data_IF_616710918309
#
_entry.id   IF_616710918309
#
_cell.length_a   1.000
_cell.length_b   1.000
_cell.length_c   1.000
_cell.angle_alpha   90.00
_cell.angle_beta   90.00
_cell.angle_gamma   90.00
#
_symmetry.space_group_name_H-M   'P 1'
#
loop_
_entity.id
_entity.type
_entity.pdbx_description
1 polymer ?
#
# COMPACT_ATOMS: atom_id res chain seq x y z
N UNK A 1 -8.75 -12.50 -22.89
CA UNK A 1 -7.36 -12.82 -23.39
C UNK A 1 -6.89 -12.13 -21.75
N UNK A 2 -6.99 -12.85 -21.03
CA UNK A 2 -6.69 -12.75 -19.71
C UNK A 2 -4.74 -12.83 -19.18
N UNK A 3 -4.32 -11.49 -19.28
CA UNK A 3 -2.81 -11.45 -18.86
C UNK A 3 -2.43 -11.45 -17.17
N UNK A 4 -2.96 -12.41 -16.56
CA UNK A 4 -2.53 -12.99 -15.59
C UNK A 4 -1.09 -13.34 -15.62
N UNK A 5 -0.25 -12.40 -15.54
CA UNK A 5 1.28 -13.11 -15.46
C UNK A 5 1.40 -13.22 -14.05
N UNK A 6 1.85 -14.76 -13.58
CA UNK A 6 2.48 -15.18 -12.55
C UNK A 6 2.78 -14.22 -11.53
N UNK A 7 3.59 -13.13 -11.86
CA UNK A 7 3.86 -12.68 -10.67
C UNK A 7 3.49 -11.68 -10.79
N UNK A 8 2.27 -10.70 -11.19
CA UNK A 8 1.65 -9.67 -10.20
C UNK A 8 1.07 -10.20 -8.74
N UNK A 9 1.48 -9.02 -8.60
CA UNK A 9 1.46 -8.93 -6.58
C UNK A 9 -0.24 -7.90 -6.19
N UNK A 10 -0.85 -8.88 -5.37
CA UNK A 10 -2.05 -8.61 -5.03
C UNK A 10 -1.77 -7.75 -3.95
N UNK A 11 -2.31 -6.36 -4.26
CA UNK A 11 -2.53 -5.19 -3.16
C UNK A 11 -3.63 -5.32 -1.96
N UNK A 12 -3.66 -5.60 -1.10
CA UNK A 12 -4.27 -5.68 0.42
C UNK A 12 -4.19 -4.57 0.98
N UNK A 13 -5.34 -3.65 1.56
CA UNK A 13 -5.65 -2.39 1.83
C UNK A 13 -6.93 -2.80 2.48
N UNK A 14 -7.08 -1.71 3.70
CA UNK A 14 -8.27 -1.23 4.67
C UNK A 14 -8.89 -0.63 3.77
N UNK A 15 -10.20 -0.90 3.32
CA UNK A 15 -11.33 -0.12 3.03
C UNK A 15 -11.95 1.17 3.98
N UNK A 16 -11.94 0.39 5.37
CA UNK A 16 -12.87 0.93 6.09
C UNK A 16 -11.39 2.38 6.76
N UNK A 17 -10.39 1.89 6.40
CA UNK A 17 -9.44 3.42 6.95
C UNK A 17 -9.57 4.39 5.61
N UNK A 18 -10.49 5.69 6.36
CA UNK A 18 -10.30 6.52 5.16
C UNK A 18 -9.85 7.16 4.31
N UNK A 19 -8.69 7.27 5.10
CA UNK A 19 -7.51 7.63 4.10
C UNK A 19 -6.64 6.68 2.84
N UNK A 20 -6.37 5.54 3.49
CA UNK A 20 -5.74 4.52 3.06
C UNK A 20 -7.17 4.18 1.55
N UNK A 21 -8.29 4.03 2.17
CA UNK A 21 -9.58 3.97 1.01
C UNK A 21 -9.30 4.73 -0.10
N UNK A 22 -9.24 6.06 0.42
CA UNK A 22 -8.77 7.15 -0.55
C UNK A 22 -7.96 7.20 -1.87
N UNK A 23 -6.59 6.75 -1.03
CA UNK A 23 -5.23 6.71 -1.86
C UNK A 23 -5.60 5.80 -3.06
N UNK A 24 -6.23 4.38 -2.79
CA UNK A 24 -6.41 3.17 -3.40
C UNK A 24 -7.48 3.57 -4.37
N UNK A 25 -8.60 3.75 -4.05
CA UNK A 25 -9.49 4.53 -4.88
C UNK A 25 -9.16 5.24 -5.94
N UNK A 26 -7.92 5.82 -5.83
CA UNK A 26 -7.45 6.87 -6.75
C UNK A 26 -6.38 5.98 -7.59
N UNK A 27 -5.49 5.25 -7.06
CA UNK A 27 -4.90 4.15 -7.91
C UNK A 27 -5.22 3.45 -8.57
N UNK A 28 -6.58 2.44 -8.10
CA UNK A 28 -7.64 1.63 -8.73
C UNK A 28 -7.96 2.18 -10.92
N UNK A 29 -8.48 3.82 -10.39
CA UNK A 29 -8.60 3.99 -11.37
C UNK A 29 -7.69 4.29 -13.11
N UNK A 30 -6.14 4.12 -12.17
CA UNK A 30 -5.25 4.73 -12.99
C UNK A 30 -3.93 3.40 -13.26
N UNK A 31 -4.47 2.70 -12.89
CA UNK A 31 -3.43 1.35 -12.90
C UNK A 31 -4.27 -0.46 -12.92
N UNK A 32 -3.66 -1.49 -13.59
CA UNK A 32 -4.56 -2.89 -13.73
C UNK A 32 -3.77 -3.62 -12.49
N UNK A 33 -3.49 -3.11 -11.39
CA UNK A 33 -3.09 -3.57 -10.57
C UNK A 33 -4.60 -4.85 -9.68
N UNK A 34 -4.25 -5.65 -9.05
CA UNK A 34 -5.32 -6.07 -8.37
C UNK A 34 -5.37 -5.81 -6.87
N UNK A 35 -6.75 -5.56 -6.56
CA UNK A 35 -6.61 -4.72 -5.03
C UNK A 35 -7.68 -5.81 -3.99
N UNK A 36 -7.49 -6.25 -3.20
CA UNK A 36 -8.45 -6.94 -2.15
C UNK A 36 -8.56 -5.88 -0.94
N UNK A 37 -9.69 -6.10 -0.11
CA UNK A 37 -10.33 -5.50 0.68
C UNK A 37 -9.52 -6.68 1.81
N UNK A 38 -9.27 -6.07 2.90
CA UNK A 38 -8.98 -7.20 4.11
C UNK A 38 -9.36 -6.40 5.42
N UNK A 39 -10.82 -5.47 4.97
CA UNK A 39 -10.95 -4.60 6.39
C UNK A 39 -11.58 -5.97 7.66
N UNK A 40 -11.69 -6.90 7.15
CA UNK A 40 -12.06 -7.97 7.91
C UNK A 40 -11.08 -9.35 8.57
N UNK A 41 -9.77 -8.47 7.76
CA UNK A 41 -8.76 -9.78 8.58
C UNK A 41 -8.11 -9.11 9.67
N UNK A 42 -7.26 -9.81 10.18
CA UNK A 42 -6.51 -9.24 11.24
C UNK A 42 -5.84 -7.98 11.58
N UNK A 43 -5.36 -7.43 12.66
CA UNK A 43 -4.85 -6.10 13.01
C UNK A 43 -3.17 -5.47 12.36
N UNK A 44 -3.09 -6.27 11.26
CA UNK A 44 -1.78 -6.48 10.41
C UNK A 44 -2.02 -5.40 9.29
N UNK A 45 -2.84 -5.82 8.58
CA UNK A 45 -3.56 -4.96 7.51
C UNK A 45 -4.07 -3.48 8.03
N UNK A 46 -4.16 -3.31 9.03
CA UNK A 46 -4.95 -1.66 9.42
C UNK A 46 -3.54 -0.94 9.16
N UNK A 47 -2.31 -1.62 9.38
CA UNK A 47 -1.21 -0.48 9.63
C UNK A 47 -0.68 -0.08 8.42
N UNK A 48 -0.29 -1.01 7.65
CA UNK A 48 0.44 -0.72 6.47
C UNK A 48 -0.01 -1.14 5.42
N UNK A 49 0.27 -0.87 4.41
CA UNK A 49 0.04 -1.35 2.65
C UNK A 49 0.55 -2.57 2.53
N UNK A 50 0.30 -3.50 1.84
CA UNK A 50 0.78 -4.99 1.85
C UNK A 50 0.84 -5.11 0.13
N UNK A 51 1.65 -5.96 -0.07
CA UNK A 51 1.69 -6.49 -1.57
C UNK A 51 2.00 -8.02 -1.44
N UNK A 52 1.42 -8.98 -1.55
CA UNK A 52 1.47 -10.13 -1.90
C UNK A 52 1.89 -10.93 -3.35
N UNK A 53 2.44 -11.98 -3.19
CA UNK A 53 2.92 -12.68 -5.23
C UNK A 53 2.36 -14.28 -4.41
N UNK A 54 2.14 -14.69 -5.58
CA UNK A 54 2.14 -16.22 -5.67
C UNK A 54 2.94 -17.07 -4.89
N UNK A 55 4.27 -16.35 -4.94
CA UNK A 55 5.65 -16.92 -4.70
C UNK A 55 5.58 -17.49 -3.08
N UNK A 56 4.82 -16.50 -2.56
CA UNK A 56 5.00 -16.32 -0.97
C UNK A 56 5.56 -14.55 -0.50
N UNK A 57 6.41 -14.05 -1.30
CA UNK A 57 7.00 -13.22 -1.35
C UNK A 57 5.71 -11.85 -0.77
N UNK A 58 5.99 -11.11 -0.12
CA UNK A 58 5.82 -10.12 0.54
C UNK A 58 6.49 -8.56 0.34
N UNK A 59 5.39 -7.76 0.02
CA UNK A 59 6.14 -5.65 0.58
C UNK A 59 5.15 -5.10 1.49
N UNK A 60 5.91 -4.78 1.92
CA UNK A 60 4.85 -3.83 3.02
C UNK A 60 5.55 -2.94 3.41
N UNK A 61 4.33 -1.57 3.52
CA UNK A 61 4.71 -0.25 3.52
C UNK A 61 5.74 0.66 2.40
N UNK A 62 6.60 0.93 2.53
CA UNK A 62 7.36 1.93 1.59
C UNK A 62 7.44 1.21 0.18
N UNK A 63 7.98 -0.16 0.18
CA UNK A 63 8.14 -1.23 -0.66
C UNK A 63 7.10 -1.75 -1.13
N UNK A 64 5.94 -2.05 -0.75
CA UNK A 64 4.29 -1.43 -1.22
C UNK A 64 4.20 -0.60 -2.09
N UNK A 65 4.05 0.74 -1.46
CA UNK A 65 4.04 1.74 -2.11
C UNK A 65 4.57 2.36 -3.38
N UNK A 66 6.76 1.58 -3.51
CA UNK A 66 7.02 1.89 -4.85
C UNK A 66 6.43 0.97 -5.76
N UNK A 67 6.08 -0.39 -5.20
CA UNK A 67 5.33 -1.29 -6.54
C UNK A 67 4.01 -0.79 -6.84
N UNK A 68 3.55 -0.20 -5.92
CA UNK A 68 2.13 0.60 -6.56
C UNK A 68 2.00 1.50 -7.84
N UNK A 69 2.87 2.51 -7.02
CA UNK A 69 3.41 3.65 -8.14
C UNK A 69 4.12 3.50 -9.37
N UNK A 70 4.79 2.45 -9.44
CA UNK A 70 5.44 2.02 -10.76
C UNK A 70 4.55 1.37 -11.88
N UNK A 71 3.78 0.82 -11.10
CA UNK A 71 2.44 0.31 -11.59
C UNK A 71 1.24 0.95 -12.04
N UNK A 72 1.44 2.50 -11.54
CA UNK A 72 -0.13 3.25 -11.45
C UNK A 72 0.54 4.19 -12.76
N UNK A 73 -0.32 4.98 -13.97
CA UNK A 73 -0.07 5.70 -14.59
C UNK A 73 0.16 7.26 -14.13
N UNK A 74 1.45 8.40 -14.25
CA UNK A 74 0.93 8.90 -13.74
C UNK A 74 2.25 9.61 -12.52
N UNK A 75 2.61 7.86 -12.06
CA UNK A 75 3.08 8.07 -10.59
C UNK A 75 4.50 7.19 -10.64
N UNK A 76 5.10 6.67 -11.81
CA UNK A 76 6.05 6.00 -11.66
C UNK A 76 7.40 6.69 -11.55
N UNK A 77 6.89 7.80 -11.93
CA UNK A 77 8.40 8.85 -11.35
C UNK A 77 8.45 9.03 -9.87
N UNK A 78 7.18 9.05 -9.15
CA UNK A 78 7.30 9.08 -7.82
C UNK A 78 8.12 7.37 -6.92
N UNK A 79 7.79 6.51 -7.89
CA UNK A 79 8.07 5.19 -7.12
C UNK A 79 9.82 5.07 -7.70
N UNK A 80 9.90 5.41 -8.75
CA UNK A 80 11.23 5.64 -9.01
C UNK A 80 12.55 6.98 -7.66
N UNK A 81 12.16 7.47 -7.59
CA UNK A 81 12.50 8.34 -7.06
C UNK A 81 12.38 8.06 -5.42
N UNK A 82 11.32 7.54 -5.23
CA UNK A 82 11.01 6.89 -3.75
C UNK A 82 12.46 5.61 -3.44
N UNK A 83 12.30 5.26 -4.89
CA UNK A 83 13.09 3.78 -4.54
C UNK A 83 14.61 4.21 -4.09
N UNK A 84 14.96 5.06 -4.98
CA UNK A 84 16.50 5.97 -4.47
C UNK A 84 17.19 5.75 -2.83
N UNK A 85 18.11 4.93 -2.53
CA UNK A 85 18.47 4.27 -1.48
C UNK A 85 18.30 5.48 0.11
N UNK A 86 19.06 6.56 -0.78
CA UNK A 86 18.61 7.82 0.83
C UNK A 86 17.19 8.28 0.55
N UNK A 87 16.36 8.12 -0.07
CA UNK A 87 14.83 9.00 -0.39
C UNK A 87 14.41 7.67 0.32
N UNK A 88 14.27 6.27 -0.08
CA UNK A 88 14.10 5.04 0.63
C UNK A 88 14.56 5.51 2.06
N UNK A 89 15.18 5.41 3.05
CA UNK A 89 15.29 5.18 4.04
C UNK A 89 14.42 6.33 4.92
N UNK A 90 14.57 7.67 4.22
CA UNK A 90 13.98 9.04 4.43
C UNK A 90 12.27 8.89 4.63
N UNK A 91 11.75 7.78 3.51
CA UNK A 91 10.73 7.53 3.33
C UNK A 91 10.29 6.53 4.42
N UNK A 92 11.17 5.25 4.91
CA UNK A 92 10.75 3.98 5.46
C UNK A 92 10.60 5.18 6.97
N UNK A 93 11.04 6.24 7.60
CA UNK A 93 11.35 7.03 8.74
C UNK A 93 9.96 7.67 8.55
N UNK A 94 9.75 8.64 7.63
CA UNK A 94 8.81 9.49 7.79
C UNK A 94 7.34 8.86 8.15
N UNK A 95 7.23 7.75 6.98
CA UNK A 95 6.11 6.37 7.19
C UNK A 95 6.37 6.08 8.53
N UNK A 96 6.85 5.65 9.25
CA UNK A 96 7.07 4.80 10.47
C UNK A 96 6.21 5.62 11.35
N UNK A 97 6.60 7.11 11.61
CA UNK A 97 5.81 8.22 11.81
C UNK A 97 4.55 8.43 12.32
N UNK A 98 4.25 8.37 10.68
CA UNK A 98 3.22 8.79 10.23
C UNK A 98 2.04 7.45 10.19
N UNK A 99 2.61 5.91 10.10
CA UNK A 99 1.65 4.86 10.74
C UNK A 99 1.64 5.16 11.84
N UNK A 100 2.48 5.34 13.09
CA UNK A 100 2.11 5.31 14.91
C UNK A 100 0.85 6.38 14.64
N UNK A 101 1.06 7.34 13.93
CA UNK A 101 0.37 8.73 14.43
C UNK A 101 -1.17 8.45 13.91
N UNK A 102 -1.54 8.00 12.82
CA UNK A 102 -2.61 7.04 12.42
C UNK A 102 -3.06 6.30 13.01
N UNK A 103 -2.61 5.17 13.07
CA UNK A 103 -2.51 3.94 14.58
C UNK A 103 -3.18 4.84 15.52
N UNK A 104 -2.68 5.37 16.27
CA UNK A 104 -2.86 6.55 17.66
C UNK A 104 -4.23 6.88 17.13
N UNK A 105 -4.66 7.36 15.94
CA UNK A 105 -5.77 8.07 15.77
C UNK A 105 -7.15 7.35 15.60
N UNK A 106 -6.76 6.25 14.79
CA UNK A 106 -7.70 5.10 14.61
C UNK A 106 -8.10 4.62 16.07
N UNK A 107 -6.77 4.33 16.52
CA UNK A 107 -7.66 3.39 18.17
C UNK A 107 -8.33 4.86 19.32
N UNK A 108 -8.50 5.78 19.22
CA UNK A 108 -9.13 7.24 19.65
C UNK A 108 -10.63 7.08 19.53
N UNK A 109 -10.54 7.05 18.13
CA UNK A 109 -11.56 7.89 17.64
C UNK A 109 -12.46 6.64 17.01
N UNK A 110 -12.02 5.42 16.73
CA UNK A 110 -13.06 4.01 16.23
C UNK A 110 -12.93 3.17 17.56
N UNK A 111 -12.79 3.70 18.84
CA UNK A 111 -13.42 2.52 19.76
C UNK A 111 -14.89 2.87 20.31
N UNK A 112 -15.64 2.32 19.44
CA UNK A 112 -17.47 2.27 19.46
C UNK A 112 -17.54 0.73 19.27
#
# INVERSE_FOLDING_TARGET
MEKFSYNDGKVLFNEKCSICNFEIKHYKKRSELDFTDCSHMEDKYLKKLHVTFNDGKELVGVDAFIYVWNRTKGYRWLGTFVALPVVKQLAVFAYSILAFLLFWRFKIFNKS
#
